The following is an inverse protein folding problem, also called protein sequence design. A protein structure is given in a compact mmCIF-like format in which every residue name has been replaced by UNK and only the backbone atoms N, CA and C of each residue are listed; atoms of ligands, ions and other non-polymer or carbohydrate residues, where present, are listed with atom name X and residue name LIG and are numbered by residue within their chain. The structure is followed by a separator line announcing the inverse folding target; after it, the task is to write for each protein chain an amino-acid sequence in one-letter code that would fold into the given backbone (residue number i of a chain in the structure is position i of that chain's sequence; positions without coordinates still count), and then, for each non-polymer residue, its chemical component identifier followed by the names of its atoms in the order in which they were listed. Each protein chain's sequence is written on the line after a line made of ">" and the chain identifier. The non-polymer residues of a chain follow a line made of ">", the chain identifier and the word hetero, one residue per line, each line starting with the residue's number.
data_IF_657264721152
#
_entry.id   IF_657264721152
#
_cell.length_a   1.000
_cell.length_b   1.000
_cell.length_c   1.000
_cell.angle_alpha   90.00
_cell.angle_beta   90.00
_cell.angle_gamma   90.00
#
_symmetry.space_group_name_H-M   'P 1'
#
loop_
_entity.id
_entity.type
_entity.pdbx_description
1 polymer ?
#
# COMPACT_ATOMS: atom_id res chain seq x y z
N UNK A 1 -7.54 20.25 19.02
CA UNK A 1 -5.96 19.51 19.88
C UNK A 1 -5.23 20.56 20.47
N UNK A 2 -5.46 20.76 21.33
CA UNK A 2 -4.32 21.34 22.22
C UNK A 2 -2.69 21.22 21.73
N UNK A 3 -2.29 22.13 21.94
CA UNK A 3 -0.71 22.17 21.87
C UNK A 3 -0.18 22.19 23.21
N UNK A 4 1.12 21.65 23.53
CA UNK A 4 1.39 21.89 24.90
C UNK A 4 2.89 21.82 24.74
N UNK A 5 3.56 23.01 24.93
CA UNK A 5 4.63 23.47 25.50
C UNK A 5 5.96 21.89 26.05
N UNK A 6 6.92 21.66 26.00
CA UNK A 6 7.11 20.93 26.52
C UNK A 6 8.74 20.86 27.10
N UNK A 7 9.26 20.41 27.99
CA UNK A 7 10.94 20.31 28.23
C UNK A 7 11.63 19.97 27.23
N UNK A 8 12.93 20.46 27.22
CA UNK A 8 14.19 19.47 26.54
C UNK A 8 14.22 18.41 26.75
N UNK A 9 14.32 17.69 28.26
CA UNK A 9 14.27 16.57 28.85
C UNK A 9 13.35 15.70 28.25
N UNK A 10 12.63 16.31 28.51
CA UNK A 10 10.91 15.48 27.84
C UNK A 10 10.79 15.25 26.32
N UNK A 11 11.67 16.10 25.76
CA UNK A 11 11.57 15.94 24.24
C UNK A 11 12.17 14.76 24.22
N UNK A 12 13.47 14.56 24.52
CA UNK A 12 14.69 13.72 24.90
C UNK A 12 14.31 12.57 24.89
N UNK A 13 13.54 12.48 25.87
CA UNK A 13 12.89 11.09 26.21
C UNK A 13 12.09 10.06 25.33
N UNK A 14 11.94 11.00 24.29
CA UNK A 14 11.33 10.21 23.06
C UNK A 14 12.01 9.45 22.16
N UNK A 15 11.62 8.45 21.29
CA UNK A 15 12.69 7.53 20.73
C UNK A 15 12.14 8.27 19.19
N UNK A 16 12.85 8.97 18.93
CA UNK A 16 13.97 9.08 17.48
C UNK A 16 15.06 9.34 17.55
N UNK A 17 15.87 9.29 16.42
CA UNK A 17 17.33 9.54 15.95
C UNK A 17 17.64 10.84 15.83
N UNK A 18 18.36 11.52 16.55
CA UNK A 18 18.89 13.06 16.14
C UNK A 18 19.92 12.41 15.16
N UNK A 19 19.46 13.67 14.10
CA UNK A 19 20.65 13.90 12.81
C UNK A 19 21.81 13.71 13.47
N UNK A 20 23.24 13.52 13.20
CA UNK A 20 24.53 13.56 13.65
C UNK A 20 25.04 14.76 13.04
N UNK A 21 24.74 14.85 11.97
CA UNK A 21 25.40 15.66 10.83
C UNK A 21 25.00 17.86 11.48
N UNK A 22 24.17 17.67 12.66
CA UNK A 22 24.05 18.92 12.60
C UNK A 22 24.61 19.29 14.03
N UNK A 23 25.57 18.48 15.01
CA UNK A 23 25.77 18.57 16.36
C UNK A 23 26.86 20.23 16.18
N UNK A 24 26.68 20.93 16.97
CA UNK A 24 27.31 22.36 17.07
C UNK A 24 27.05 23.27 15.49
N UNK A 25 26.27 23.00 15.03
CA UNK A 25 25.39 24.15 14.02
C UNK A 25 24.22 24.78 14.49
N UNK A 26 23.55 23.72 15.05
CA UNK A 26 22.00 24.84 15.11
C UNK A 26 21.60 24.14 16.76
N UNK A 27 21.14 25.02 17.30
CA UNK A 27 20.62 24.41 18.87
C UNK A 27 19.46 24.64 18.79
N UNK A 28 18.38 23.43 19.65
CA UNK A 28 17.39 23.85 20.48
C UNK A 28 16.57 24.31 21.21
N UNK A 29 15.77 25.31 20.81
CA UNK A 29 15.39 26.55 21.70
C UNK A 29 13.97 26.07 22.66
N UNK A 30 12.63 25.70 21.80
CA UNK A 30 11.50 25.31 21.81
C UNK A 30 11.30 24.25 21.15
N UNK A 31 9.84 23.34 22.67
CA UNK A 31 9.54 21.86 21.91
C UNK A 31 8.45 22.23 22.52
N UNK A 32 7.76 21.28 21.70
CA UNK A 32 5.99 21.05 21.27
C UNK A 32 5.62 20.07 21.30
N UNK A 33 4.27 19.75 21.96
CA UNK A 33 3.89 18.41 21.84
C UNK A 33 2.38 18.64 21.64
N UNK A 34 1.59 17.78 20.62
CA UNK A 34 0.31 17.53 21.24
C UNK A 34 -0.36 16.81 22.14
N UNK A 35 -1.65 17.01 22.60
CA UNK A 35 -1.72 16.47 23.73
C UNK A 35 -1.60 14.89 24.15
N UNK A 36 -2.15 13.98 22.61
CA UNK A 36 -1.85 12.82 22.54
C UNK A 36 -0.59 12.08 22.11
N UNK A 37 0.50 13.15 21.96
CA UNK A 37 1.93 12.76 21.95
C UNK A 37 1.77 12.10 21.00
N UNK A 38 1.07 12.22 19.61
CA UNK A 38 1.50 11.44 18.47
C UNK A 38 2.58 12.56 17.56
N UNK A 39 2.58 13.54 17.84
CA UNK A 39 3.03 15.40 17.28
C UNK A 39 4.12 15.52 17.83
N UNK A 40 5.71 15.94 17.55
CA UNK A 40 6.46 16.33 18.41
C UNK A 40 6.53 17.26 17.49
N UNK A 41 7.68 18.60 18.05
CA UNK A 41 7.78 19.71 17.60
C UNK A 41 9.28 20.63 17.83
N UNK A 42 9.78 20.79 17.22
CA UNK A 42 10.93 21.62 17.93
C UNK A 42 11.24 22.89 16.79
N UNK A 43 11.95 23.80 17.45
CA UNK A 43 12.09 24.94 16.97
C UNK A 43 13.67 25.50 16.98
N UNK A 44 14.62 25.31 16.16
CA UNK A 44 16.03 25.53 16.02
C UNK A 44 16.34 26.86 15.87
N UNK A 45 17.63 27.38 16.42
CA UNK A 45 18.15 28.46 15.74
C UNK A 45 19.43 28.04 15.30
N UNK A 46 19.54 28.63 13.65
CA UNK A 46 21.10 28.56 12.88
C UNK A 46 21.92 29.39 14.05
N UNK A 47 23.37 28.67 14.21
CA UNK A 47 24.56 29.40 14.76
C UNK A 47 24.97 30.69 14.43
N UNK A 48 25.02 29.88 12.79
CA UNK A 48 25.82 30.57 11.50
C UNK A 48 25.47 31.97 11.04
N UNK A 49 23.97 31.77 10.48
CA UNK A 49 23.50 33.30 10.12
C UNK A 49 22.43 33.63 10.95
N UNK A 50 21.94 32.79 12.23
CA UNK A 50 20.80 33.65 13.33
C UNK A 50 19.40 33.33 12.76
N UNK A 51 19.64 32.53 11.74
CA UNK A 51 17.72 32.08 10.79
C UNK A 51 17.59 31.64 11.95
N UNK A 52 16.16 30.85 12.30
CA UNK A 52 15.27 29.82 12.77
C UNK A 52 14.80 28.57 11.45
N UNK A 53 14.91 27.68 11.98
CA UNK A 53 14.41 26.59 11.86
C UNK A 53 13.26 25.88 12.15
N UNK A 54 12.36 25.24 12.20
CA UNK A 54 11.29 24.61 12.15
C UNK A 54 11.19 22.50 12.19
N UNK A 55 10.72 22.11 12.83
CA UNK A 55 11.10 20.45 12.81
C UNK A 55 10.11 19.40 13.38
N UNK A 56 9.10 19.27 12.57
CA UNK A 56 8.04 18.29 12.99
C UNK A 56 8.33 16.53 12.91
N UNK A 57 8.05 16.01 13.69
CA UNK A 57 7.79 14.08 13.79
C UNK A 57 6.35 13.99 14.16
N UNK A 58 6.03 13.13 13.24
CA UNK A 58 5.07 11.91 14.12
C UNK A 58 5.10 10.57 14.40
N UNK A 59 4.46 10.39 14.99
CA UNK A 59 4.53 9.33 16.15
C UNK A 59 4.01 7.90 14.76
N UNK A 60 4.79 7.04 14.58
CA UNK A 60 4.35 6.27 13.68
C UNK A 60 4.03 4.68 13.87
N UNK A 61 3.21 3.90 13.69
CA UNK A 61 3.11 2.28 14.29
C UNK A 61 3.69 1.59 15.26
N UNK A 62 4.97 1.42 14.59
CA UNK A 62 6.23 0.93 15.31
C UNK A 62 6.32 1.76 16.34
N UNK A 63 6.11 2.83 17.27
CA UNK A 63 6.59 3.33 18.00
C UNK A 63 7.74 4.17 17.63
N UNK A 64 7.95 4.12 16.50
CA UNK A 64 9.20 5.52 16.56
C UNK A 64 8.61 6.79 15.74
N UNK A 65 9.14 8.28 16.32
CA UNK A 65 9.04 9.35 15.62
C UNK A 65 9.91 9.60 14.37
N UNK A 66 9.51 10.43 13.45
CA UNK A 66 9.76 9.92 11.82
C UNK A 66 9.70 11.88 11.26
N UNK A 67 10.37 12.55 11.09
CA UNK A 67 10.31 13.48 10.10
C UNK A 67 8.92 13.34 9.19
N UNK A 68 8.25 14.75 9.52
CA UNK A 68 7.02 15.00 9.00
C UNK A 68 7.33 15.84 8.16
N UNK A 69 7.55 17.13 8.68
CA UNK A 69 7.41 18.50 8.09
C UNK A 69 8.78 19.46 8.43
N UNK A 70 8.71 20.73 8.19
CA UNK A 70 10.08 21.64 8.57
C UNK A 70 9.74 22.70 7.51
N UNK A 71 10.57 23.64 8.01
CA UNK A 71 11.37 25.23 7.36
C UNK A 71 12.12 25.40 8.06
N UNK A 72 13.04 25.94 6.94
CA UNK A 72 14.37 26.53 6.98
C UNK A 72 14.39 28.53 7.06
N UNK A 73 15.30 28.83 7.79
CA UNK A 73 15.81 30.16 6.85
C UNK A 73 14.23 30.88 7.57
N UNK A 74 13.90 31.03 8.41
CA UNK A 74 12.69 32.01 9.52
C UNK A 74 13.46 33.20 9.72
N UNK A 75 13.28 34.22 9.60
CA UNK A 75 13.80 35.73 10.31
C UNK A 75 13.53 35.65 11.85
N UNK A 76 12.82 35.51 12.31
CA UNK A 76 11.94 35.91 13.83
C UNK A 76 11.78 34.49 14.34
N UNK A 77 11.80 34.80 15.54
CA UNK A 77 11.74 33.43 16.35
C UNK A 77 10.56 33.03 16.88
N UNK A 78 9.61 34.59 17.50
CA UNK A 78 8.22 34.24 17.13
C UNK A 78 7.21 33.51 16.11
N UNK A 79 7.85 34.05 14.56
CA UNK A 79 7.62 33.64 13.57
C UNK A 79 7.49 32.20 13.49
N UNK A 80 8.68 31.72 13.33
CA UNK A 80 8.96 29.98 13.72
C UNK A 80 8.14 29.39 14.66
N UNK A 81 7.56 30.24 15.62
CA UNK A 81 6.87 29.45 16.73
C UNK A 81 5.69 29.51 16.13
N UNK A 82 5.11 30.46 15.90
CA UNK A 82 3.86 30.23 15.17
C UNK A 82 3.66 29.48 14.32
N UNK A 83 4.50 29.34 13.15
CA UNK A 83 4.42 28.57 12.25
C UNK A 83 4.51 26.82 12.41
N UNK A 84 5.19 26.63 13.06
CA UNK A 84 5.59 26.00 14.09
C UNK A 84 4.13 25.19 13.98
N UNK A 85 3.35 26.19 15.24
CA UNK A 85 2.27 25.75 15.88
C UNK A 85 0.95 25.53 15.06
N UNK A 86 0.75 26.50 13.87
CA UNK A 86 0.01 26.44 12.66
C UNK A 86 0.36 25.31 11.64
N UNK A 87 1.14 24.74 11.44
CA UNK A 87 1.59 23.48 11.16
C UNK A 87 1.25 22.58 11.96
N UNK A 88 1.67 22.01 12.91
CA UNK A 88 1.38 21.15 13.77
C UNK A 88 -0.30 20.86 13.96
N UNK A 89 -0.88 22.26 14.00
CA UNK A 89 -2.45 21.66 14.23
C UNK A 89 -3.58 21.26 12.84
N UNK A 90 -2.12 21.75 11.67
CA UNK A 90 -3.12 21.71 10.65
C UNK A 90 -2.85 19.87 10.42
N UNK A 91 -1.51 19.29 10.64
CA UNK A 91 -1.25 18.13 10.84
C UNK A 91 -2.35 16.84 11.21
N UNK A 92 -2.44 17.77 12.76
CA UNK A 92 -2.99 17.14 13.80
C UNK A 92 -4.57 17.44 13.61
N UNK A 93 -5.54 18.25 12.69
CA UNK A 93 -6.35 17.83 11.68
C UNK A 93 -6.55 16.93 11.30
N UNK A 94 -5.62 16.75 10.05
CA UNK A 94 -6.09 16.13 9.52
C UNK A 94 -5.69 14.61 9.77
N UNK A 95 -4.57 14.35 9.99
CA UNK A 95 -4.53 13.21 10.99
C UNK A 95 -5.65 12.52 12.26
N UNK A 96 -6.35 13.70 12.21
CA UNK A 96 -8.20 13.79 13.40
C UNK A 96 -9.23 13.05 12.13
N UNK A 97 -9.00 13.81 11.05
CA UNK A 97 -9.96 13.61 10.10
C UNK A 97 -9.50 12.35 9.75
N UNK A 98 -8.20 11.90 9.14
CA UNK A 98 -7.87 10.58 8.73
C UNK A 98 -8.52 9.27 9.93
N UNK A 99 -7.85 9.83 10.63
CA UNK A 99 -8.62 8.82 12.37
C UNK A 99 -9.90 8.48 12.35
N UNK A 100 -10.70 9.42 12.58
CA UNK A 100 -12.23 9.58 12.51
C UNK A 100 -12.70 8.77 11.05
N UNK A 101 -12.04 9.20 10.65
CA UNK A 101 -12.49 8.01 9.03
C UNK A 101 -12.53 6.77 9.18
N UNK A 102 -11.18 6.32 9.72
CA UNK A 102 -10.97 4.90 10.09
C UNK A 102 -11.39 4.38 11.28
N UNK A 103 -11.93 5.16 12.54
CA UNK A 103 -12.07 4.93 14.33
C UNK A 103 -14.00 5.07 13.90
N UNK A 104 -14.59 5.80 13.06
CA UNK A 104 -15.41 5.59 12.88
C UNK A 104 -16.77 4.25 13.03
N UNK A 105 -17.29 3.79 14.39
CA UNK A 105 -18.10 1.98 13.55
C UNK A 105 -18.71 2.25 12.96
N UNK A 106 -18.73 3.01 11.23
CA UNK A 106 -18.95 2.97 10.68
C UNK A 106 -17.79 1.78 9.50
N UNK A 107 -16.74 1.14 10.35
CA UNK A 107 -15.91 -0.24 9.62
C UNK A 107 -15.71 -0.70 11.34
N UNK A 108 -16.39 -1.57 11.45
CA UNK A 108 -16.18 -2.84 11.89
C UNK A 108 -15.27 -3.79 11.23
N UNK A 109 -14.16 -4.61 11.61
CA UNK A 109 -13.02 -4.73 11.26
C UNK A 109 -14.06 -6.35 10.15
N UNK A 110 -14.87 -6.70 11.00
CA UNK A 110 -15.90 -7.43 10.12
C UNK A 110 -16.99 -7.34 9.71
N UNK A 111 -17.06 -5.80 9.11
CA UNK A 111 -18.28 -5.56 8.51
C UNK A 111 -17.58 -5.74 6.77
N UNK A 112 -18.97 -6.33 5.83
CA UNK A 112 -18.28 -6.66 4.66
C UNK A 112 -17.66 -5.30 3.73
N UNK A 113 -16.45 -5.72 3.30
CA UNK A 113 -16.05 -4.45 2.32
C UNK A 113 -17.30 -4.25 0.87
N UNK A 114 -17.75 -3.10 0.82
CA UNK A 114 -18.31 -3.07 -0.37
C UNK A 114 -16.85 -2.04 -1.11
N UNK A 115 -16.40 -3.00 -2.20
CA UNK A 115 -15.32 -2.27 -3.12
C UNK A 115 -16.20 -1.51 -4.15
N UNK A 116 -16.14 -0.40 -4.42
CA UNK A 116 -17.15 -0.19 -5.63
C UNK A 116 -16.17 0.10 -6.79
N UNK A 117 -14.80 0.57 -6.66
CA UNK A 117 -13.99 1.14 -7.55
C UNK A 117 -12.21 0.75 -7.09
N UNK A 118 -11.75 0.17 -7.99
CA UNK A 118 -10.08 -0.24 -8.05
C UNK A 118 -9.39 0.96 -8.61
N UNK A 119 -8.43 1.64 -7.25
CA UNK A 119 -7.85 2.58 -7.24
C UNK A 119 -6.67 2.22 -6.72
N UNK A 120 -5.67 3.22 -6.50
CA UNK A 120 -4.35 3.03 -5.57
C UNK A 120 -4.17 2.79 -4.22
N UNK A 121 -5.53 4.06 -3.66
CA UNK A 121 -5.90 3.67 -2.53
C UNK A 121 -6.02 2.26 -1.99
N UNK A 122 -6.96 1.71 -2.96
CA UNK A 122 -7.70 0.30 -2.88
C UNK A 122 -6.40 -0.59 -2.88
N UNK A 123 -5.35 -0.83 -3.34
CA UNK A 123 -3.94 -1.58 -4.01
C UNK A 123 -3.43 -1.51 -2.27
N UNK A 124 -2.88 -0.06 -2.19
CA UNK A 124 -2.38 0.50 -0.62
C UNK A 124 -3.11 -0.74 0.46
N UNK A 125 -4.26 -0.58 0.78
CA UNK A 125 -5.45 -1.20 1.57
C UNK A 125 -4.60 -2.61 1.38
N UNK A 126 -4.77 -3.35 0.33
CA UNK A 126 -4.82 -4.66 0.25
C UNK A 126 -3.05 -5.18 0.43
N UNK A 127 -2.36 -3.91 0.32
CA UNK A 127 -0.82 -4.31 0.93
C UNK A 127 -0.41 -4.75 2.31
N UNK A 128 -1.67 -3.19 2.97
CA UNK A 128 -1.65 -3.11 3.90
C UNK A 128 -2.47 -4.20 5.06
N UNK A 129 -3.46 -5.00 4.39
CA UNK A 129 -4.08 -5.81 5.01
C UNK A 129 -4.50 -7.08 3.64
N UNK A 130 -3.40 -8.21 3.44
CA UNK A 130 -3.59 -9.16 2.07
C UNK A 130 -4.84 -9.87 2.33
N UNK A 131 -4.58 -9.80 3.78
CA UNK A 131 -6.17 -10.95 4.34
C UNK A 131 -7.28 -10.48 3.75
N UNK A 132 -7.65 -9.54 3.38
CA UNK A 132 -8.76 -8.31 2.88
C UNK A 132 -9.18 -9.09 2.00
N UNK A 133 -8.31 -9.64 1.11
CA UNK A 133 -8.78 -9.93 -0.71
C UNK A 133 -9.45 -10.86 -0.56
N UNK A 134 -9.51 -12.11 0.67
CA UNK A 134 -10.55 -12.97 1.02
C UNK A 134 -12.28 -12.39 0.63
N UNK A 135 -12.76 -11.07 1.08
CA UNK A 135 -13.89 -10.50 1.29
C UNK A 135 -14.07 -9.79 -0.24
N UNK A 136 -13.24 -9.77 -0.74
CA UNK A 136 -13.86 -9.17 -2.42
C UNK A 136 -14.72 -10.49 -3.01
N UNK A 137 -15.79 -10.31 -3.44
CA UNK A 137 -16.29 -11.02 -4.40
C UNK A 137 -15.55 -11.23 -5.36
N UNK A 138 -15.94 -12.44 -6.24
CA UNK A 138 -14.92 -12.81 -7.28
C UNK A 138 -14.87 -11.74 -8.81
N UNK A 139 -15.85 -10.75 -8.73
CA UNK A 139 -15.87 -9.72 -9.87
C UNK A 139 -14.89 -8.78 -9.65
N UNK A 140 -14.41 -8.79 -8.44
CA UNK A 140 -13.79 -7.33 -7.95
C UNK A 140 -12.27 -7.99 -7.75
N UNK A 141 -12.14 -8.55 -7.15
CA UNK A 141 -10.78 -9.97 -7.45
C UNK A 141 -10.37 -9.77 -8.60
N UNK A 142 -11.45 -9.87 -10.03
CA UNK A 142 -11.10 -10.08 -11.32
C UNK A 142 -10.17 -8.81 -11.58
N UNK A 143 -11.12 -7.27 -11.02
CA UNK A 143 -10.75 -6.03 -11.53
C UNK A 143 -9.30 -5.79 -10.82
N UNK A 144 -9.29 -6.64 -9.64
CA UNK A 144 -8.04 -5.72 -9.19
C UNK A 144 -6.65 -6.33 -9.62
N UNK A 145 -6.80 -7.94 -10.00
CA UNK A 145 -5.90 -8.57 -10.97
C UNK A 145 -5.62 -7.90 -11.84
N UNK A 146 -6.81 -7.52 -12.57
CA UNK A 146 -6.65 -6.53 -14.19
C UNK A 146 -5.96 -4.93 -13.43
N UNK A 147 -6.37 -4.45 -12.72
CA UNK A 147 -6.05 -3.29 -12.36
C UNK A 147 -4.32 -3.52 -12.54
N UNK A 148 -3.99 -4.38 -11.74
CA UNK A 148 -2.39 -4.82 -11.24
C UNK A 148 -1.48 -4.95 -12.70
N UNK A 149 -2.18 -5.40 -13.34
CA UNK A 149 -1.55 -5.82 -14.88
C UNK A 149 -1.71 -4.96 -15.45
N UNK A 150 -2.51 -3.93 -15.73
CA UNK A 150 -2.33 -2.62 -16.12
C UNK A 150 -1.03 -1.53 -15.75
N UNK A 151 -0.83 -1.67 -14.45
CA UNK A 151 0.29 -1.18 -13.50
C UNK A 151 1.80 -1.69 -14.26
N UNK A 152 1.62 -2.99 -14.09
CA UNK A 152 2.70 -3.62 -14.68
C UNK A 152 2.87 -3.78 -16.40
N UNK A 153 2.27 -2.57 -17.20
CA UNK A 153 2.13 -2.22 -18.37
C UNK A 153 1.64 -3.02 -19.31
N UNK A 154 0.15 -3.89 -19.19
CA UNK A 154 -0.24 -4.53 -20.15
C UNK A 154 -1.68 -3.74 -20.16
N UNK A 155 -1.66 -3.99 -21.72
CA UNK A 155 -3.12 -3.55 -22.00
C UNK A 155 -3.62 -4.68 -21.39
N UNK A 156 -5.32 -4.33 -21.27
CA UNK A 156 -6.08 -5.51 -20.32
C UNK A 156 -7.13 -5.28 -20.54
N UNK A 157 -7.96 -6.73 -21.11
CA UNK A 157 -9.40 -6.33 -20.90
C UNK A 157 -10.14 -7.77 -20.21
N UNK A 158 -11.40 -6.97 -19.10
CA UNK A 158 -11.86 -8.09 -18.81
C UNK A 158 -13.01 -8.63 -19.70
N UNK A 159 -12.58 -10.16 -19.26
CA UNK A 159 -14.29 -10.49 -19.96
C UNK A 159 -15.16 -10.36 -19.95
N UNK A 160 -16.53 -10.96 -20.17
CA UNK A 160 -17.66 -11.16 -19.54
C UNK A 160 -17.52 -11.69 -18.36
N UNK A 161 -18.73 -11.79 -17.09
CA UNK A 161 -18.86 -12.45 -16.54
C UNK A 161 -19.85 -14.44 -16.80
N UNK A 162 -20.24 -14.08 -18.19
CA UNK A 162 -20.59 -15.33 -18.83
C UNK A 162 -19.85 -16.09 -19.53
N UNK A 163 -19.53 -16.92 -18.47
CA UNK A 163 -19.22 -18.19 -18.93
C UNK A 163 -18.70 -18.71 -20.25
N UNK A 164 -17.92 -17.68 -20.02
CA UNK A 164 -16.75 -17.66 -21.80
C UNK A 164 -15.42 -18.35 -21.82
N UNK A 165 -15.28 -19.51 -21.12
CA UNK A 165 -14.39 -20.73 -21.45
C UNK A 165 -13.69 -20.88 -20.50
N UNK A 166 -13.23 -20.17 -19.67
CA UNK A 166 -12.08 -20.08 -18.44
C UNK A 166 -10.77 -19.34 -18.87
N UNK A 167 -11.29 -17.90 -18.90
CA UNK A 167 -10.65 -16.71 -19.02
C UNK A 167 -11.33 -15.73 -18.59
N UNK A 168 -10.91 -15.06 -17.30
CA UNK A 168 -11.61 -13.73 -17.06
C UNK A 168 -11.19 -12.19 -17.12
N UNK A 169 -9.55 -12.33 -17.51
CA UNK A 169 -8.96 -11.28 -18.11
C UNK A 169 -7.76 -11.62 -19.51
N UNK A 170 -8.04 -11.06 -20.35
CA UNK A 170 -6.89 -10.66 -21.64
C UNK A 170 -5.97 -10.00 -21.76
N UNK A 171 -4.93 -10.26 -21.26
CA UNK A 171 -3.91 -9.50 -21.18
C UNK A 171 -2.52 -9.12 -21.93
N UNK A 172 -1.78 -8.34 -22.83
CA UNK A 172 -1.11 -8.51 -23.81
C UNK A 172 -0.27 -7.15 -23.80
N UNK A 173 0.93 -7.44 -24.49
CA UNK A 173 1.96 -6.50 -24.76
C UNK A 173 1.81 -6.24 -25.98
N UNK A 174 2.18 -5.45 -27.05
CA UNK A 174 2.25 -5.45 -28.57
C UNK A 174 3.15 -4.02 -28.90
N UNK A 175 4.27 -4.32 -29.50
CA UNK A 175 5.02 -3.56 -30.13
C UNK A 175 5.59 -3.99 -31.03
N UNK A 176 7.13 -2.79 -31.46
CA UNK A 176 8.08 -3.29 -32.67
C UNK A 176 8.45 -4.72 -32.32
N UNK A 177 8.77 -5.57 -30.93
CA UNK A 177 9.63 -5.96 -30.90
C UNK A 177 9.02 -7.69 -30.86
N UNK A 178 7.80 -7.43 -29.92
CA UNK A 178 6.88 -8.50 -29.21
C UNK A 178 5.27 -8.46 -29.79
N UNK A 179 4.86 -9.46 -30.08
CA UNK A 179 3.23 -9.83 -29.69
C UNK A 179 3.15 -10.78 -28.82
N UNK A 180 2.36 -9.78 -27.57
CA UNK A 180 2.58 -11.23 -26.32
C UNK A 180 1.19 -11.32 -26.02
N UNK A 181 0.76 -12.24 -25.70
CA UNK A 181 -0.92 -12.83 -25.26
C UNK A 181 -0.78 -13.58 -23.68
N UNK A 182 -1.55 -13.04 -22.81
CA UNK A 182 -1.73 -13.57 -21.60
C UNK A 182 -3.62 -13.84 -21.65
N UNK A 183 -3.48 -15.19 -21.03
CA UNK A 183 -5.41 -15.12 -20.71
C UNK A 183 -5.15 -15.82 -19.32
N UNK A 184 -5.43 -14.90 -18.61
CA UNK A 184 -5.83 -14.82 -16.96
C UNK A 184 -7.19 -15.38 -16.07
N UNK A 185 -7.06 -16.55 -15.42
CA UNK A 185 -8.11 -16.97 -14.84
C UNK A 185 -8.22 -16.85 -13.61
N UNK A 186 -8.81 -16.05 -12.72
CA UNK A 186 -8.76 -15.56 -11.50
C UNK A 186 -9.96 -16.79 -11.02
N UNK A 187 -9.22 -16.72 -9.42
CA UNK A 187 -10.19 -18.22 -8.31
C UNK A 187 -9.77 -17.28 -6.86
N UNK A 188 -10.32 -16.72 -6.88
CA UNK A 188 -10.31 -16.24 -5.52
C UNK A 188 -11.36 -17.44 -4.09
N UNK A 189 -10.62 -17.86 -3.69
CA UNK A 189 -11.18 -19.29 -3.08
C UNK A 189 -10.62 -18.73 -1.07
N UNK A 190 -11.07 -19.73 -0.33
CA UNK A 190 -10.29 -19.98 1.11
C UNK A 190 -9.24 -20.20 0.85
N UNK A 191 -8.85 -19.46 1.87
CA UNK A 191 -7.41 -20.45 1.93
C UNK A 191 -7.10 -21.58 2.21
N UNK A 192 -8.51 -22.29 2.79
CA UNK A 192 -7.87 -23.99 2.96
C UNK A 192 -8.78 -24.56 1.88
N UNK A 193 -9.45 -24.07 0.72
CA UNK A 193 -9.80 -24.25 -0.48
C UNK A 193 -8.76 -24.21 -1.82
N UNK A 194 -7.70 -25.24 -1.69
CA UNK A 194 -6.82 -25.55 -2.86
C UNK A 194 -7.24 -24.96 -4.17
N UNK A 195 -6.84 -25.16 -5.07
CA UNK A 195 -7.08 -25.79 -6.38
C UNK A 195 -6.28 -27.29 -6.47
N UNK A 196 -7.36 -27.30 -7.33
CA UNK A 196 -7.25 -28.80 -7.79
C UNK A 196 -6.62 -28.84 -9.01
N UNK A 197 -6.97 -29.68 -9.31
CA UNK A 197 -5.97 -30.42 -11.03
C UNK A 197 -6.70 -29.92 -11.72
N UNK A 198 -8.29 -29.83 -11.66
CA UNK A 198 -9.16 -30.19 -12.94
C UNK A 198 -9.37 -28.18 -13.22
N UNK A 199 -9.22 -27.53 -12.20
CA UNK A 199 -8.92 -26.05 -12.89
C UNK A 199 -7.80 -26.17 -14.20
N UNK A 200 -6.38 -26.75 -13.52
CA UNK A 200 -5.30 -26.94 -14.44
C UNK A 200 -5.73 -27.29 -15.85
N UNK A 201 -6.60 -28.64 -15.46
CA UNK A 201 -6.43 -29.51 -17.22
C UNK A 201 -7.91 -27.80 -18.09
N UNK A 202 -8.30 -27.55 -17.18
CA UNK A 202 -9.38 -26.72 -17.63
C UNK A 202 -8.47 -25.98 -18.41
N UNK A 203 -7.89 -24.76 -18.11
CA UNK A 203 -7.02 -23.96 -18.75
C UNK A 203 -6.04 -24.43 -20.03
N UNK A 204 -5.44 -25.50 -19.24
CA UNK A 204 -4.99 -26.35 -20.64
C UNK A 204 -5.40 -26.57 -21.52
N UNK A 205 -6.91 -27.08 -21.25
CA UNK A 205 -8.25 -26.89 -23.01
C UNK A 205 -7.64 -25.39 -23.51
N UNK A 206 -8.11 -24.66 -22.60
CA UNK A 206 -7.88 -22.54 -22.98
C UNK A 206 -6.85 -23.13 -23.85
N UNK A 207 -5.66 -23.33 -23.01
CA UNK A 207 -4.40 -22.98 -23.97
C UNK A 207 -4.13 -23.60 -25.20
N UNK A 208 -4.92 -24.68 -24.90
CA UNK A 208 -4.69 -25.90 -26.72
C UNK A 208 -5.06 -24.81 -27.65
N UNK A 209 -6.83 -24.96 -27.56
CA UNK A 209 -7.78 -24.47 -27.89
C UNK A 209 -7.20 -23.02 -28.76
N UNK A 210 -6.71 -22.00 -27.72
CA UNK A 210 -6.77 -20.42 -28.27
C UNK A 210 -5.60 -19.98 -28.37
N UNK A 211 -4.57 -20.95 -28.16
CA UNK A 211 -3.08 -20.70 -27.89
C UNK A 211 -2.57 -19.38 -27.83
N UNK A 212 -3.06 -19.03 -26.82
CA UNK A 212 -2.27 -17.74 -26.14
C UNK A 212 -0.80 -18.38 -25.96
N UNK A 213 0.33 -16.92 -26.00
CA UNK A 213 1.45 -16.75 -26.10
C UNK A 213 1.74 -17.79 -24.29
N UNK A 214 0.69 -16.97 -23.31
CA UNK A 214 0.94 -17.44 -21.94
C UNK A 214 -0.49 -17.71 -21.81
N UNK A 215 -1.12 -18.95 -20.40
CA UNK A 215 -2.23 -19.36 -19.95
C UNK A 215 -1.14 -18.46 -18.30
N UNK A 216 -2.22 -17.61 -17.45
CA UNK A 216 -1.94 -17.66 -15.99
C UNK A 216 -3.19 -18.24 -15.05
N UNK A 217 -2.88 -18.72 -14.04
CA UNK A 217 -3.74 -18.86 -13.57
C UNK A 217 -3.71 -18.35 -11.80
N UNK A 218 -4.67 -16.73 -11.21
CA UNK A 218 -4.55 -15.99 -9.83
C UNK A 218 -5.17 -16.93 -8.95
N UNK A 219 -4.84 -16.76 -7.59
CA UNK A 219 -5.95 -17.04 -6.71
C UNK A 219 -5.34 -17.08 -5.36
N UNK A 220 -6.31 -16.47 -4.84
CA UNK A 220 -6.14 -15.74 -3.65
C UNK A 220 -6.08 -16.93 -2.24
N UNK A 221 -6.03 -18.48 -2.66
CA UNK A 221 -5.68 -19.54 -2.01
C UNK A 221 -4.20 -20.29 -2.49
N UNK A 222 -4.04 -21.31 -2.41
CA UNK A 222 -3.10 -21.72 -2.90
C UNK A 222 -3.60 -23.14 -3.98
N UNK A 223 -2.45 -23.93 -4.43
CA UNK A 223 -1.86 -25.18 -5.66
C UNK A 223 -2.11 -26.10 -4.85
N UNK A 224 -2.83 -27.25 -5.12
CA UNK A 224 -2.71 -28.62 -4.41
C UNK A 224 -0.97 -29.23 -5.31
N UNK A 225 -0.67 -30.18 -4.42
CA UNK A 225 0.65 -30.86 -5.11
C UNK A 225 0.40 -31.04 -6.39
N UNK A 226 -0.39 -32.00 -6.21
CA UNK A 226 -1.39 -32.48 -7.71
C UNK A 226 -1.24 -31.75 -9.00
N UNK A 227 -2.06 -30.13 -8.44
CA UNK A 227 -1.78 -29.14 -9.44
C UNK A 227 -1.18 -28.62 -10.00
N UNK A 228 0.28 -28.82 -8.92
CA UNK A 228 1.37 -28.33 -9.53
C UNK A 228 1.86 -29.22 -10.03
N UNK A 229 2.07 -30.44 -9.96
CA UNK A 229 2.45 -31.51 -10.59
C UNK A 229 1.99 -31.66 -12.31
N UNK A 230 0.80 -31.26 -12.39
CA UNK A 230 -0.02 -31.45 -13.42
C UNK A 230 0.65 -29.71 -14.31
N UNK A 231 0.27 -28.73 -13.62
CA UNK A 231 1.38 -27.88 -14.33
C UNK A 231 2.22 -28.21 -14.98
N UNK A 232 3.30 -28.54 -14.46
CA UNK A 232 4.51 -28.99 -14.88
C UNK A 232 4.57 -29.44 -16.49
N UNK A 233 3.69 -30.08 -16.54
CA UNK A 233 3.88 -30.86 -18.18
C UNK A 233 3.65 -29.72 -19.82
N UNK A 234 3.10 -28.01 -19.05
CA UNK A 234 3.08 -27.04 -19.89
C UNK A 234 3.57 -25.74 -19.37
N UNK A 235 4.37 -26.07 -18.14
CA UNK A 235 5.32 -24.87 -17.98
C UNK A 235 6.07 -23.74 -18.29
N UNK A 236 6.18 -23.88 -19.74
CA UNK A 236 6.71 -22.73 -20.63
C UNK A 236 5.36 -21.76 -21.03
N UNK A 237 4.27 -22.78 -20.78
CA UNK A 237 3.09 -22.05 -21.28
C UNK A 237 1.64 -21.75 -20.48
N UNK A 238 2.27 -22.00 -19.04
CA UNK A 238 1.24 -21.68 -18.16
C UNK A 238 1.95 -21.37 -16.81
N UNK A 239 1.31 -20.48 -16.10
CA UNK A 239 2.03 -19.79 -14.95
C UNK A 239 0.94 -20.25 -13.90
N UNK A 240 1.48 -20.68 -12.72
CA UNK A 240 0.49 -20.65 -11.46
C UNK A 240 1.25 -19.27 -10.72
N UNK A 241 -0.12 -18.59 -10.32
CA UNK A 241 0.35 -17.67 -9.02
C UNK A 241 -0.78 -17.25 -8.21
N UNK A 242 -0.40 -17.72 -7.03
CA UNK A 242 -0.84 -17.93 -5.28
C UNK A 242 -1.06 -16.37 -4.48
N UNK A 243 -1.35 -16.70 -3.52
CA UNK A 243 -1.33 -15.39 -2.50
C UNK A 243 -0.96 -14.66 -2.18
N UNK A 244 0.46 -15.47 -2.31
CA UNK A 244 1.87 -14.90 -2.08
C UNK A 244 2.47 -14.28 -2.95
N UNK A 245 2.01 -14.49 -4.42
CA UNK A 245 2.00 -13.99 -5.95
C UNK A 245 1.89 -12.56 -5.77
N UNK A 246 0.51 -12.61 -4.95
CA UNK A 246 -0.25 -11.48 -5.05
C UNK A 246 -0.02 -10.43 -4.25
N UNK A 247 0.58 -10.63 -3.01
CA UNK A 247 1.02 -9.86 -2.01
C UNK A 247 1.98 -9.70 -2.13
N UNK A 248 2.91 -10.31 -3.29
CA UNK A 248 4.64 -9.68 -3.58
C UNK A 248 4.11 -8.51 -4.50
N UNK A 249 2.91 -8.89 -5.39
CA UNK A 249 2.89 -7.43 -6.57
C UNK A 249 2.42 -6.43 -5.64
N UNK A 250 1.45 -6.23 -4.64
CA UNK A 250 0.88 -5.25 -4.25
C UNK A 250 1.94 -4.75 -3.18
N UNK A 251 3.23 -5.18 -2.49
CA UNK A 251 4.44 -4.24 -2.59
C UNK A 251 4.86 -3.17 -3.70
N UNK A 252 4.53 -3.35 -4.62
CA UNK A 252 4.80 -1.98 -5.48
C UNK A 252 3.72 -0.41 -4.99
N UNK A 253 2.98 -0.60 -3.74
CA UNK A 253 1.79 0.41 -4.23
C UNK A 253 2.01 0.94 -2.70
#
# INVERSE_FOLDING_TARGET
>A
MALKRISEDTFNDYNFTKTPSLIGLVREEHWFSDDAENLLGTVLIDLIDKDWSIVIMALEEDGEYRFTDGEVSIEEEDEAIDRLKTKMSAIAKAGKIEKELYSSTLFDSKSPIIVTDINEEIKKFFKKYPQRLYDLNPRKFEELIASILEDLGFTVELTRATRDGGRDIIASIRNSLTNFLAYVECKRYAPDNKIDVGIIRQVQGVQYTHRPSKSIIVTTSFFTRDAVKEAKFIENQLDLKDFNDIKNWLEKY
#
